data_IF_289600502247
#
_entry.id   IF_289600502247
#
_cell.length_a   1.000
_cell.length_b   1.000
_cell.length_c   1.000
_cell.angle_alpha   90.00
_cell.angle_beta   90.00
_cell.angle_gamma   90.00
#
_symmetry.space_group_name_H-M   'P 1'
#
loop_
_entity.id
_entity.type
_entity.pdbx_description
1 polymer ?
#
# COMPACT_ATOMS: atom_id res chain seq x y z
N UNK A 1 11.80 3.19 -1.85
CA UNK A 1 10.82 3.16 -2.40
C UNK A 1 9.58 3.97 -1.77
N UNK A 2 9.33 4.08 -0.40
CA UNK A 2 8.69 5.04 0.51
C UNK A 2 8.68 6.51 -0.06
N UNK A 3 10.08 7.07 0.43
CA UNK A 3 10.08 8.33 0.09
C UNK A 3 10.12 8.73 -1.44
N UNK A 4 10.33 7.53 -1.89
CA UNK A 4 9.84 8.17 -3.71
C UNK A 4 8.63 7.66 -3.88
N UNK A 5 7.87 7.10 -3.13
CA UNK A 5 6.42 7.18 -3.44
C UNK A 5 6.08 8.22 -2.57
N UNK A 6 6.39 8.89 -1.69
CA UNK A 6 5.80 10.42 -1.27
C UNK A 6 6.37 11.51 -2.02
N UNK A 7 7.74 11.39 -2.63
CA UNK A 7 8.13 12.50 -3.95
C UNK A 7 6.90 12.58 -5.10
N UNK A 8 6.91 11.67 -5.15
CA UNK A 8 5.95 11.31 -6.87
C UNK A 8 4.59 11.68 -6.21
N UNK A 9 3.94 10.86 -5.26
CA UNK A 9 2.22 11.52 -4.91
C UNK A 9 2.43 13.35 -4.45
N UNK A 10 3.91 13.69 -4.39
CA UNK A 10 3.51 15.19 -3.59
C UNK A 10 3.34 15.85 -5.36
N UNK A 11 4.71 15.36 -5.94
CA UNK A 11 4.42 16.19 -7.36
C UNK A 11 3.56 16.27 -8.36
N UNK A 12 2.99 14.90 -8.30
CA UNK A 12 1.47 14.33 -8.74
C UNK A 12 0.52 13.79 -8.41
N UNK A 13 -0.06 14.25 -8.02
CA UNK A 13 -0.94 13.47 -7.05
C UNK A 13 -2.41 12.02 -7.65
N UNK A 14 -2.69 12.36 -8.94
CA UNK A 14 -3.19 11.92 -9.40
C UNK A 14 -2.50 10.32 -10.16
N UNK A 15 -0.78 10.37 -9.86
CA UNK A 15 -0.01 9.42 -10.29
C UNK A 15 -0.60 8.12 -9.28
N UNK A 16 -1.00 6.73 -9.54
CA UNK A 16 -1.18 5.51 -8.59
C UNK A 16 0.11 5.11 -8.69
N UNK A 17 0.10 4.23 -7.99
CA UNK A 17 1.93 3.76 -7.10
C UNK A 17 1.42 1.94 -6.59
N UNK A 18 1.62 0.85 -7.06
CA UNK A 18 2.13 -0.20 -6.91
C UNK A 18 3.13 -0.34 -6.11
N UNK A 19 3.05 -1.20 -4.74
CA UNK A 19 4.65 -1.00 -3.67
C UNK A 19 4.80 -2.42 -4.33
N UNK A 20 5.28 -3.11 -5.02
CA UNK A 20 5.81 -4.39 -4.75
C UNK A 20 7.22 -4.76 -4.44
N UNK A 21 6.79 -5.57 -3.55
CA UNK A 21 8.38 -5.90 -1.80
C UNK A 21 8.22 -7.38 -1.82
N UNK A 22 8.90 -8.01 -1.53
CA UNK A 22 9.51 -9.49 -0.62
C UNK A 22 8.97 -9.06 0.60
N UNK A 23 8.94 -8.04 1.67
CA UNK A 23 7.93 -8.05 3.00
C UNK A 23 6.97 -7.09 3.10
N UNK A 24 6.61 -8.48 4.22
CA UNK A 24 5.22 -8.29 5.00
C UNK A 24 5.19 -7.44 5.82
N UNK A 25 6.37 -6.87 6.76
CA UNK A 25 6.23 -6.53 7.80
C UNK A 25 5.55 -4.82 7.75
N UNK A 26 4.92 -5.12 8.84
CA UNK A 26 4.53 -3.67 9.58
C UNK A 26 5.31 -2.72 9.48
N UNK A 27 6.42 -2.44 9.84
CA UNK A 27 7.53 -1.28 9.59
C UNK A 27 7.61 -0.96 8.16
N UNK A 28 7.14 -1.65 6.81
CA UNK A 28 7.26 -1.28 6.08
C UNK A 28 5.79 -0.66 4.97
N UNK A 29 4.96 -1.95 5.31
CA UNK A 29 3.30 -1.49 5.03
C UNK A 29 2.64 -0.22 5.35
N UNK A 30 2.84 0.09 6.87
CA UNK A 30 2.17 1.48 7.02
C UNK A 30 2.80 2.67 6.19
N UNK A 31 4.58 2.86 6.81
CA UNK A 31 4.61 4.02 5.91
C UNK A 31 4.94 3.85 4.39
N UNK A 32 4.39 2.82 3.64
CA UNK A 32 3.85 2.47 2.19
C UNK A 32 2.77 3.05 1.74
N UNK A 33 1.91 3.07 2.67
CA UNK A 33 0.25 3.58 2.60
C UNK A 33 0.34 4.89 3.09
N UNK A 34 0.90 5.03 4.27
CA UNK A 34 0.88 6.36 4.47
C UNK A 34 1.66 7.77 3.47
N UNK A 35 2.89 7.28 2.37
CA UNK A 35 3.30 8.01 1.81
C UNK A 35 2.07 7.73 0.13
N UNK A 36 1.07 7.38 0.08
CA UNK A 36 -0.01 7.58 -0.98
C UNK A 36 0.16 6.30 -1.72
N UNK A 37 1.04 5.26 -1.22
CA UNK A 37 0.30 4.15 -2.08
C UNK A 37 -0.53 3.50 -2.86
N UNK A 38 -1.37 3.35 -3.97
CA UNK A 38 -2.72 2.51 -3.96
C UNK A 38 -2.65 1.51 -3.91
N UNK A 39 -1.73 0.47 -4.11
CA UNK A 39 -1.70 -0.78 -3.78
C UNK A 39 -0.28 -1.32 -2.95
N UNK A 40 -0.08 -2.25 -1.89
CA UNK A 40 1.13 -2.95 -1.25
C UNK A 40 0.17 -4.69 -1.77
N UNK A 41 1.62 -4.94 -2.62
CA UNK A 41 1.74 -6.25 -3.10
C UNK A 41 3.15 -7.00 -2.81
N UNK A 42 2.80 -8.24 -2.36
CA UNK A 42 4.04 -9.07 -2.23
C UNK A 42 4.82 -9.59 -3.84
N UNK A 43 5.93 -9.72 -3.44
CA UNK A 43 6.82 -10.00 -5.23
C UNK A 43 6.96 -11.72 -5.44
N UNK A 44 6.13 -12.14 -4.77
CA UNK A 44 5.59 -13.79 -5.16
C UNK A 44 4.29 -13.83 -4.91
N UNK A 45 3.64 -13.41 -5.68
CA UNK A 45 2.14 -12.76 -6.37
C UNK A 45 2.05 -13.03 -7.46
N UNK A 46 1.64 -13.90 -7.52
CA UNK A 46 1.24 -14.32 -9.58
C UNK A 46 1.05 -13.29 -10.28
N UNK A 47 1.50 -13.78 -11.56
CA UNK A 47 1.72 -12.62 -13.15
C UNK A 47 0.13 -11.84 -12.83
N UNK A 48 -1.06 -12.99 -12.77
CA UNK A 48 -2.36 -12.66 -13.12
C UNK A 48 -3.23 -11.54 -11.74
N UNK A 49 -2.34 -11.94 -10.56
CA UNK A 49 -2.46 -11.38 -9.66
C UNK A 49 -2.42 -9.96 -9.88
N UNK A 50 -1.05 -10.14 -9.74
CA UNK A 50 -0.64 -8.40 -10.58
C UNK A 50 -0.94 -7.56 -11.61
N UNK A 51 -1.45 -8.52 -12.51
CA UNK A 51 -2.25 -7.40 -13.55
C UNK A 51 -3.89 -7.26 -13.19
N UNK A 52 -4.50 -8.27 -12.05
CA UNK A 52 -5.85 -7.65 -11.69
C UNK A 52 -5.26 -6.25 -10.86
N UNK A 53 -4.42 -6.20 -9.90
CA UNK A 53 -3.93 -4.87 -8.62
C UNK A 53 -4.35 -3.76 -9.64
N UNK A 54 -3.10 -4.01 -10.75
CA UNK A 54 -2.88 -2.80 -11.93
C UNK A 54 -4.31 -2.64 -12.41
N UNK A 55 -5.63 -2.99 -12.77
CA UNK A 55 -6.58 -2.98 -13.22
C UNK A 55 -7.32 -2.14 -11.97
N UNK A 56 -7.33 -2.56 -11.22
CA UNK A 56 -8.09 -2.07 -10.08
C UNK A 56 -7.61 -1.03 -9.55
N UNK A 57 -6.55 -0.99 -9.36
CA UNK A 57 -5.56 0.54 -8.74
C UNK A 57 -6.04 1.97 -10.07
N UNK A 58 -5.88 1.36 -11.77
CA UNK A 58 -6.38 2.11 -12.46
C UNK A 58 -7.57 3.05 -12.46
N UNK A 59 -8.70 1.80 -12.03
CA UNK A 59 -9.90 1.85 -11.91
C UNK A 59 -10.04 2.42 -10.42
N UNK A 60 -9.23 3.27 -9.84
CA UNK A 60 -9.44 4.00 -8.52
C UNK A 60 -9.54 3.38 -7.23
N UNK A 61 -9.41 1.92 -7.30
CA UNK A 61 -9.43 1.08 -6.01
C UNK A 61 -8.30 0.95 -5.41
N UNK A 62 -8.27 0.84 -4.13
CA UNK A 62 -7.01 1.00 -3.46
C UNK A 62 -6.61 -1.24 -3.29
N UNK A 63 -5.83 -1.52 -3.44
CA UNK A 63 -5.49 -3.32 -3.03
C UNK A 63 -4.18 -3.37 -1.86
N UNK A 64 -4.35 -4.13 -1.44
CA UNK A 64 -3.63 -4.83 -0.43
C UNK A 64 -3.59 -6.37 -0.38
N UNK A 65 -2.39 -6.86 -0.33
CA UNK A 65 -2.42 -8.40 -0.45
C UNK A 65 -3.14 -8.27 1.25
N UNK A 66 -4.02 -9.97 0.89
CA UNK A 66 -4.49 -10.17 2.44
C UNK A 66 -3.29 -10.69 3.61
N UNK A 67 -2.41 -10.99 3.23
CA UNK A 67 -1.76 -11.33 4.27
C UNK A 67 -0.74 -10.13 5.22
N UNK A 68 -0.96 -8.96 4.98
CA UNK A 68 -0.73 -7.84 5.40
C UNK A 68 -1.96 -6.57 5.83
N UNK A 69 -3.17 -7.28 5.48
CA UNK A 69 -4.44 -6.47 5.80
C UNK A 69 -4.40 -6.23 7.39
N UNK A 70 -4.02 -7.16 8.09
CA UNK A 70 -4.26 -7.72 9.52
C UNK A 70 -2.99 -6.18 10.08
N UNK A 71 -1.60 -6.40 9.78
CA UNK A 71 -1.14 -5.19 9.99
C UNK A 71 -1.86 -3.79 9.91
N UNK A 72 -2.74 -3.28 8.68
CA UNK A 72 -3.25 -2.01 8.47
C UNK A 72 -4.71 -2.14 9.55
N UNK A 73 -5.22 -3.19 9.70
CA UNK A 73 -6.41 -2.91 10.75
C UNK A 73 -5.90 -2.49 11.90
N UNK A 74 -4.65 -3.46 12.85
CA UNK A 74 -4.15 -3.25 14.05
C UNK A 74 -3.51 -1.94 14.00
N UNK A 75 -3.03 -0.88 13.17
CA UNK A 75 -2.50 -0.06 13.22
C UNK A 75 -3.99 1.17 13.55
N UNK A 76 -4.73 1.00 12.76
CA UNK A 76 -5.85 1.88 12.80
C UNK A 76 -6.61 2.23 14.00
N UNK A 77 -6.79 0.52 14.94
CA UNK A 77 -7.27 0.89 15.76
C UNK A 77 -6.51 1.15 17.02
N UNK A 78 -5.21 1.20 16.96
CA UNK A 78 -4.31 1.59 17.82
C UNK A 78 -3.78 3.13 17.78
N UNK A 79 -4.43 3.50 16.66
CA UNK A 79 -4.39 5.30 16.41
C UNK A 79 -5.48 6.32 16.82
N UNK A 80 -6.71 5.09 17.17
CA UNK A 80 -7.80 5.88 17.95
C UNK A 80 -8.03 5.53 19.46
N UNK A 81 -6.89 4.71 19.74
CA UNK A 81 -6.97 5.19 21.15
C UNK A 81 -5.79 6.62 21.69
N UNK A 82 -5.03 6.62 20.86
CA UNK A 82 -3.51 7.64 21.10
C UNK A 82 -4.16 9.16 21.18
N UNK A 83 -5.36 9.18 20.04
CA UNK A 83 -5.94 10.65 19.91
C UNK A 83 -7.08 10.92 21.07
N UNK A 84 -7.27 10.37 21.95
CA UNK A 84 -7.88 10.18 23.10
C UNK A 84 -7.44 10.93 24.80
#
# INVERSE_FOLDING_TARGET
GIEATKRIKKAYPSVKIIALTSYADESYVIPAIQAGASAYQLKDAEPDELVETIRAVYGGRYSLDPSIMSHVFHHMSQADEKEK
#
